data_IF_567227613450
#
_entry.id   IF_567227613450
#
_cell.length_a   1.000
_cell.length_b   1.000
_cell.length_c   1.000
_cell.angle_alpha   90.00
_cell.angle_beta   90.00
_cell.angle_gamma   90.00
#
_symmetry.space_group_name_H-M   'P 1'
#
loop_
_entity.id
_entity.type
_entity.pdbx_description
1 polymer ?
#
# COMPACT_ATOMS: atom_id res chain seq x y z
N UNK A 1 4.11 45.72 -1.13
CA UNK A 1 2.75 45.61 -1.00
C UNK A 1 2.25 44.45 -0.05
N UNK A 2 2.03 44.74 1.67
CA UNK A 2 1.39 43.78 2.64
C UNK A 2 0.02 44.16 2.34
N UNK A 3 -0.54 42.75 3.09
CA UNK A 3 -2.03 42.47 3.36
C UNK A 3 -1.76 41.62 5.04
N UNK A 4 -1.91 42.98 6.08
CA UNK A 4 -2.71 42.74 6.83
C UNK A 4 -4.33 42.47 6.33
N UNK A 5 -5.06 41.28 7.44
CA UNK A 5 -5.05 41.24 8.75
C UNK A 5 -6.73 40.62 9.04
N UNK A 6 -6.52 39.52 9.94
CA UNK A 6 -7.98 39.67 11.14
C UNK A 6 -8.83 38.94 10.43
N UNK A 7 -9.32 37.59 11.39
CA UNK A 7 -10.38 36.96 11.94
C UNK A 7 -10.86 36.34 11.51
N UNK A 8 -11.85 35.23 12.07
CA UNK A 8 -12.54 35.08 13.25
C UNK A 8 -12.43 34.13 14.19
N UNK A 9 -12.08 34.05 15.28
CA UNK A 9 -11.95 33.06 16.40
C UNK A 9 -13.89 32.92 16.84
N UNK A 10 -14.53 31.93 16.89
CA UNK A 10 -15.69 31.79 18.11
C UNK A 10 -16.29 30.44 18.36
N UNK A 11 -15.83 29.50 18.96
CA UNK A 11 -16.73 28.09 20.00
C UNK A 11 -18.40 28.61 20.18
N UNK A 12 -18.89 27.81 19.49
CA UNK A 12 -20.14 27.94 20.09
C UNK A 12 -20.56 26.06 20.09
N UNK A 13 -20.68 25.53 21.65
CA UNK A 13 -21.75 25.51 22.78
C UNK A 13 -22.84 24.44 22.22
N UNK A 14 -22.44 23.39 23.63
CA UNK A 14 -24.01 22.41 24.45
C UNK A 14 -25.07 22.53 23.29
N UNK A 15 -25.35 20.85 24.12
CA UNK A 15 -26.47 20.72 24.10
C UNK A 15 -26.02 19.56 25.16
N UNK A 16 -27.75 19.64 26.12
CA UNK A 16 -27.14 18.61 27.22
C UNK A 16 -28.16 17.61 27.14
N UNK A 17 -27.76 16.63 27.78
CA UNK A 17 -28.76 15.78 28.84
C UNK A 17 -29.67 15.49 28.54
N UNK A 18 -30.09 14.19 28.53
CA UNK A 18 -31.00 13.31 28.94
C UNK A 18 -30.99 12.34 29.56
N UNK A 19 -31.11 12.12 31.23
CA UNK A 19 -31.43 12.04 31.60
C UNK A 19 -32.93 10.68 32.05
N UNK A 20 -32.98 9.67 31.72
CA UNK A 20 -33.90 8.84 32.15
C UNK A 20 -33.68 7.16 32.97
N UNK A 21 -33.47 7.69 34.31
CA UNK A 21 -33.26 6.47 35.19
C UNK A 21 -34.75 5.19 35.19
N UNK A 22 -34.28 4.20 34.72
CA UNK A 22 -34.82 2.96 35.14
C UNK A 22 -34.00 1.47 34.95
N UNK A 23 -34.06 1.11 36.42
CA UNK A 23 -33.03 0.38 36.88
C UNK A 23 -33.73 -1.12 36.75
N UNK A 24 -32.53 -1.84 36.09
CA UNK A 24 -32.42 -3.53 36.02
C UNK A 24 -30.99 -4.17 36.34
N UNK A 25 -31.89 -4.95 37.50
CA UNK A 25 -30.94 -5.88 38.15
C UNK A 25 -30.43 -7.24 36.80
N UNK A 26 -29.07 -7.20 36.48
CA UNK A 26 -28.94 -8.47 35.68
C UNK A 26 -27.79 -8.92 35.37
N UNK A 27 -27.38 -9.61 36.17
CA UNK A 27 -26.27 -10.91 35.27
C UNK A 27 -24.79 -10.37 34.81
N UNK A 28 -23.97 -11.04 35.33
CA UNK A 28 -22.61 -11.04 35.27
C UNK A 28 -22.67 -11.45 33.63
N UNK A 29 -21.49 -10.97 32.88
CA UNK A 29 -20.94 -12.05 32.19
C UNK A 29 -19.66 -11.22 31.63
N UNK A 30 -18.56 -11.96 32.23
CA UNK A 30 -17.30 -11.97 31.87
C UNK A 30 -16.61 -11.96 30.32
N UNK A 31 -16.53 -10.76 29.50
CA UNK A 31 -16.68 -11.09 28.35
C UNK A 31 -15.21 -10.91 28.44
N UNK A 32 -15.09 -12.07 27.68
CA UNK A 32 -13.35 -12.51 27.38
C UNK A 32 -13.11 -11.70 26.06
N UNK A 33 -12.50 -10.56 26.63
CA UNK A 33 -11.36 -9.83 25.21
C UNK A 33 -10.93 -10.53 24.50
N UNK A 34 -11.47 -11.08 23.61
CA UNK A 34 -10.34 -12.27 22.72
C UNK A 34 -9.57 -10.90 22.22
N UNK A 35 -8.28 -10.77 21.99
CA UNK A 35 -7.26 -10.15 21.18
C UNK A 35 -7.79 -10.56 19.63
N UNK A 36 -8.64 -8.87 19.04
CA UNK A 36 -9.17 -9.45 17.74
C UNK A 36 -7.70 -9.19 16.98
N UNK A 37 -7.52 -10.55 15.86
CA UNK A 37 -6.31 -11.02 15.67
C UNK A 37 -6.24 -9.71 14.18
N UNK A 38 -5.15 -8.54 14.25
CA UNK A 38 -5.18 -7.68 13.14
C UNK A 38 -5.36 -8.05 11.91
N UNK A 39 -5.83 -9.43 11.17
CA UNK A 39 -5.27 -9.90 10.04
C UNK A 39 -6.48 -10.47 9.35
N UNK A 40 -7.57 -9.67 8.98
CA UNK A 40 -8.57 -9.16 7.99
C UNK A 40 -8.83 -8.03 7.44
N UNK A 41 -7.66 -7.44 6.75
CA UNK A 41 -8.28 -6.49 6.23
C UNK A 41 -9.36 -6.41 4.88
N UNK A 42 -10.45 -6.63 5.23
CA UNK A 42 -11.68 -6.89 4.38
C UNK A 42 -11.15 -6.42 2.80
N UNK A 43 -10.68 -6.66 1.88
CA UNK A 43 -10.57 -5.88 0.24
C UNK A 43 -11.17 -6.40 -0.79
N UNK A 44 -12.14 -4.81 -0.76
CA UNK A 44 -12.82 -5.37 -1.65
C UNK A 44 -12.51 -6.01 -3.31
N UNK A 45 -13.90 -6.14 -3.84
CA UNK A 45 -13.13 -7.64 -4.83
C UNK A 45 -12.53 -6.61 -6.24
N UNK A 46 -11.63 -6.76 -6.13
CA UNK A 46 -10.53 -5.89 -7.23
C UNK A 46 -9.62 -6.39 -7.03
N UNK A 47 -8.37 -7.27 -8.05
CA UNK A 47 -6.98 -7.28 -7.85
C UNK A 47 -6.34 -6.85 -6.46
N UNK A 48 -5.78 -8.13 -5.44
CA UNK A 48 -5.89 -7.82 -3.75
C UNK A 48 -4.06 -8.29 -3.78
N UNK A 49 -3.43 -7.33 -3.37
CA UNK A 49 -2.21 -7.79 -3.08
C UNK A 49 -1.71 -8.54 -1.61
N UNK A 50 -0.80 -9.71 -1.67
CA UNK A 50 -0.30 -10.33 -0.19
C UNK A 50 0.94 -11.17 -0.08
N UNK A 51 1.27 -10.89 0.80
CA UNK A 51 2.47 -11.12 1.06
C UNK A 51 2.51 -13.03 1.59
N UNK A 52 2.46 -13.82 0.80
CA UNK A 52 2.21 -15.21 1.25
C UNK A 52 3.53 -15.87 2.18
N UNK A 53 3.09 -15.94 3.40
CA UNK A 53 4.20 -16.74 4.19
C UNK A 53 4.15 -17.66 4.69
N UNK A 54 3.37 -18.33 3.72
CA UNK A 54 2.99 -20.02 4.24
C UNK A 54 3.81 -20.98 2.72
N UNK A 55 4.19 -20.66 2.17
CA UNK A 55 5.56 -21.12 1.39
C UNK A 55 6.70 -21.00 2.21
N UNK A 56 7.85 -21.65 1.41
CA UNK A 56 8.93 -21.79 2.13
C UNK A 56 10.11 -20.61 2.03
N UNK A 57 9.28 -19.77 1.48
CA UNK A 57 9.81 -18.41 0.50
C UNK A 57 8.58 -17.27 0.82
N UNK A 58 8.63 -16.50 1.41
CA UNK A 58 8.25 -15.13 1.07
C UNK A 58 7.49 -14.54 0.10
N UNK A 59 6.23 -14.75 -0.88
CA UNK A 59 6.33 -13.74 -1.91
C UNK A 59 5.10 -13.08 -2.06
N UNK A 60 5.48 -12.76 -2.74
CA UNK A 60 4.67 -11.40 -2.96
C UNK A 60 3.19 -11.98 -4.35
N UNK A 61 1.75 -11.86 -3.82
CA UNK A 61 1.30 -12.38 -4.87
C UNK A 61 -0.22 -11.43 -4.76
N UNK A 62 -0.46 -11.31 -5.91
CA UNK A 62 -1.70 -10.89 -6.97
C UNK A 62 -2.78 -11.84 -7.03
N UNK A 63 -3.63 -11.39 -6.15
CA UNK A 63 -4.83 -12.10 -6.66
C UNK A 63 -5.88 -11.83 -7.76
N UNK A 64 -5.94 -12.42 -8.53
CA UNK A 64 -6.82 -12.58 -9.67
C UNK A 64 -8.12 -13.27 -9.65
N UNK A 65 -9.19 -12.59 -10.65
CA UNK A 65 -10.50 -14.18 -10.96
C UNK A 65 -9.99 -15.48 -10.95
N UNK A 66 -8.56 -15.35 -11.90
CA UNK A 66 -8.13 -16.68 -12.65
C UNK A 66 -7.10 -16.97 -10.92
N UNK A 67 -7.17 -17.10 -9.98
CA UNK A 67 -6.74 -17.29 -8.87
C UNK A 67 -5.38 -16.17 -8.64
N UNK A 68 -4.52 -17.51 -7.76
CA UNK A 68 -3.33 -16.55 -7.23
C UNK A 68 -2.37 -16.62 -7.77
N UNK A 69 -1.54 -15.31 -8.60
CA UNK A 69 -0.09 -15.24 -9.15
C UNK A 69 0.74 -14.75 -8.39
N UNK A 70 1.79 -15.89 -8.30
CA UNK A 70 3.43 -14.94 -7.63
C UNK A 70 3.74 -14.62 -8.25
N UNK A 71 4.42 -13.03 -7.86
CA UNK A 71 5.09 -11.84 -8.23
C UNK A 71 6.65 -11.95 -8.38
N UNK A 72 6.69 -12.23 -6.65
CA UNK A 72 8.53 -11.91 -6.32
C UNK A 72 8.35 -12.52 -5.22
N UNK A 73 9.53 -13.93 -5.47
CA UNK A 73 9.80 -14.62 -4.27
C UNK A 73 11.14 -13.68 -4.01
N UNK A 74 10.75 -13.46 -2.29
CA UNK A 74 12.01 -13.49 -1.28
C UNK A 74 13.00 -13.69 -1.01
N UNK A 75 13.80 -14.39 -2.01
CA UNK A 75 14.92 -15.58 -1.26
C UNK A 75 15.99 -15.13 -0.49
N UNK A 76 16.42 -14.21 -0.40
CA UNK A 76 17.42 -13.40 0.11
C UNK A 76 17.01 -12.09 1.19
N UNK A 77 17.32 -12.13 2.46
CA UNK A 77 17.64 -10.73 3.24
C UNK A 77 18.40 -9.72 2.31
N UNK A 78 17.97 -8.14 2.74
CA UNK A 78 18.68 -7.51 1.38
C UNK A 78 18.60 -6.05 2.77
N UNK A 79 19.51 -5.28 2.66
CA UNK A 79 19.45 -3.85 3.31
C UNK A 79 19.24 -4.82 4.60
N UNK A 80 18.62 -3.55 5.23
CA UNK A 80 18.54 -4.16 7.29
C UNK A 80 17.15 -4.56 6.65
N UNK A 81 16.14 -5.47 6.22
CA UNK A 81 15.27 -6.16 6.35
C UNK A 81 15.36 -7.54 5.23
N UNK A 82 14.82 -8.21 6.07
CA UNK A 82 14.42 -9.55 5.96
C UNK A 82 13.68 -10.35 4.90
N UNK A 83 13.36 -10.85 4.62
CA UNK A 83 12.95 -11.37 3.39
C UNK A 83 11.44 -11.19 3.24
N UNK A 84 10.93 -11.49 4.64
CA UNK A 84 9.66 -11.42 4.92
C UNK A 84 9.05 -9.98 5.30
N UNK A 85 10.04 -9.34 6.22
CA UNK A 85 9.62 -7.66 5.97
C UNK A 85 9.61 -6.83 4.51
N UNK A 86 10.60 -7.02 3.88
CA UNK A 86 10.93 -6.68 2.57
C UNK A 86 9.05 -6.89 1.80
N UNK A 87 8.89 -8.55 1.96
CA UNK A 87 7.80 -8.54 1.29
C UNK A 87 6.25 -7.98 1.83
N UNK A 88 6.36 -8.14 2.86
CA UNK A 88 5.15 -7.16 3.68
C UNK A 88 5.29 -5.90 3.51
N UNK A 89 6.43 -5.31 3.77
CA UNK A 89 6.14 -3.91 3.17
C UNK A 89 5.88 -3.33 1.70
N UNK A 90 6.27 -3.99 0.74
CA UNK A 90 6.17 -3.83 -0.94
C UNK A 90 4.99 -3.88 -0.74
N UNK A 91 4.10 -5.14 0.06
CA UNK A 91 2.60 -5.61 -0.08
C UNK A 91 2.07 -4.20 0.37
N UNK A 92 2.57 -3.67 1.88
CA UNK A 92 1.54 -2.54 2.46
C UNK A 92 1.79 -1.00 0.97
N UNK A 93 2.60 -0.84 0.54
CA UNK A 93 2.78 0.23 -0.58
C UNK A 93 2.07 -0.28 -1.92
N UNK A 94 1.94 -1.57 -2.04
CA UNK A 94 1.02 -1.83 -3.24
C UNK A 94 -0.69 -1.62 -3.12
N UNK A 95 -0.64 -1.95 -2.06
CA UNK A 95 -2.29 -2.02 -1.38
C UNK A 95 -2.68 -0.14 -1.43
N UNK A 96 -1.52 0.34 -0.58
CA UNK A 96 -1.95 2.14 -0.28
C UNK A 96 -2.10 2.22 -1.70
N UNK A 97 -1.11 1.87 -2.79
CA UNK A 97 -1.25 3.16 -4.17
C UNK A 97 -2.61 2.44 -4.91
N UNK A 98 -2.72 1.13 -4.85
CA UNK A 98 -4.07 0.59 -5.33
C UNK A 98 -5.40 1.29 -4.91
N UNK A 99 -5.44 1.51 -3.34
CA UNK A 99 -6.83 2.24 -3.22
C UNK A 99 -6.34 3.73 -3.21
N UNK A 100 -5.44 4.13 -3.72
CA UNK A 100 -5.25 5.96 -3.92
C UNK A 100 -5.45 5.71 -5.10
N UNK A 101 -5.44 4.68 -6.34
CA UNK A 101 -5.28 4.77 -7.62
C UNK A 101 -4.02 5.09 -8.25
N UNK A 102 -3.23 5.34 -7.62
CA UNK A 102 -1.52 5.40 -7.83
C UNK A 102 -0.89 4.43 -8.56
N UNK A 103 -1.27 3.54 -8.88
CA UNK A 103 -0.85 2.35 -9.68
C UNK A 103 -0.47 1.99 -11.04
N UNK A 104 -1.09 3.71 -11.83
CA UNK A 104 -1.37 3.50 -13.02
C UNK A 104 -0.12 3.48 -13.86
N UNK A 105 1.09 3.86 -13.55
CA UNK A 105 2.11 3.53 -14.56
C UNK A 105 3.40 3.48 -13.98
N UNK A 106 4.09 2.40 -13.89
CA UNK A 106 5.24 1.98 -13.42
C UNK A 106 6.69 1.92 -14.06
N UNK A 107 7.49 2.42 -13.01
CA UNK A 107 9.07 2.94 -14.16
C UNK A 107 9.95 2.77 -13.40
N UNK A 108 10.99 2.10 -13.61
CA UNK A 108 12.99 2.29 -12.78
C UNK A 108 13.43 3.17 -13.11
N UNK A 109 14.49 3.49 -12.13
CA UNK A 109 15.38 4.08 -11.84
C UNK A 109 16.83 3.44 -11.49
N UNK A 110 17.71 4.12 -12.03
CA UNK A 110 19.23 3.52 -11.44
C UNK A 110 19.61 4.84 -10.25
N UNK A 111 19.41 4.64 -9.04
CA UNK A 111 20.32 5.49 -7.88
C UNK A 111 21.45 5.69 -8.25
N UNK A 112 22.27 7.03 -8.00
CA UNK A 112 23.61 7.40 -8.02
C UNK A 112 24.99 6.30 -7.36
N UNK A 113 24.19 5.74 -6.17
CA UNK A 113 25.14 4.54 -5.47
C UNK A 113 24.89 3.22 -6.24
N UNK A 114 24.45 3.30 -7.66
CA UNK A 114 23.60 1.64 -8.06
C UNK A 114 22.82 1.34 -7.77
N UNK A 115 22.30 1.40 -6.82
CA UNK A 115 21.32 0.61 -6.54
C UNK A 115 19.75 0.88 -7.91
N UNK A 116 19.06 -0.01 -8.18
CA UNK A 116 17.82 -0.06 -8.86
C UNK A 116 16.53 0.28 -7.96
N UNK A 117 15.49 1.11 -8.68
CA UNK A 117 14.63 1.11 -7.88
C UNK A 117 13.29 1.39 -9.03
N UNK A 118 11.79 0.17 -8.63
CA UNK A 118 10.62 0.71 -9.20
C UNK A 118 9.86 1.52 -8.79
N UNK A 119 9.81 2.66 -9.31
CA UNK A 119 8.90 3.77 -8.78
C UNK A 119 7.42 3.92 -9.89
N UNK A 120 6.21 4.33 -9.19
CA UNK A 120 4.73 4.20 -9.20
C UNK A 120 4.45 5.82 -9.62
N UNK A 121 3.80 6.10 -10.63
CA UNK A 121 3.42 7.17 -10.96
C UNK A 121 1.71 7.71 -11.33
N UNK A 122 1.03 8.80 -11.22
CA UNK A 122 -0.47 8.69 -11.51
C UNK A 122 -0.68 8.99 -12.76
N UNK A 123 0.40 10.26 -13.39
CA UNK A 123 -0.07 9.96 -14.98
C UNK A 123 1.13 10.20 -15.68
N UNK A 124 1.18 9.79 -16.97
CA UNK A 124 2.07 9.06 -18.06
C UNK A 124 3.21 10.23 -17.95
N UNK A 125 3.71 11.79 -17.96
CA UNK A 125 4.47 12.48 -17.69
C UNK A 125 4.77 12.92 -16.40
N UNK A 126 5.02 12.51 -15.13
CA UNK A 126 5.02 12.80 -13.91
C UNK A 126 6.25 12.08 -13.73
N UNK A 127 6.68 10.99 -14.61
CA UNK A 127 8.09 10.36 -14.65
C UNK A 127 9.23 10.98 -15.16
N UNK A 128 9.01 12.28 -16.05
CA UNK A 128 9.75 13.17 -17.04
C UNK A 128 9.87 14.51 -16.01
N UNK A 129 8.93 14.62 -15.24
CA UNK A 129 8.86 15.93 -14.36
C UNK A 129 9.55 16.64 -13.32
N UNK A 130 9.34 15.85 -12.77
CA UNK A 130 10.34 15.98 -11.53
C UNK A 130 9.86 14.72 -10.23
N UNK A 131 11.04 14.16 -9.40
CA UNK A 131 11.10 13.60 -8.59
C UNK A 131 10.00 13.55 -7.84
N UNK A 132 9.32 14.52 -6.92
CA UNK A 132 8.07 15.12 -6.32
C UNK A 132 6.63 13.89 -6.99
N UNK A 133 7.02 14.22 -8.45
CA UNK A 133 5.53 12.93 -8.77
C UNK A 133 5.51 11.39 -9.06
N UNK A 134 7.37 11.22 -8.37
CA UNK A 134 6.71 9.51 -8.71
C UNK A 134 7.17 9.45 -7.08
N UNK A 135 6.32 7.99 -6.95
CA UNK A 135 6.61 7.48 -5.63
C UNK A 135 7.34 5.99 -5.76
N UNK A 136 8.42 5.71 -4.61
CA UNK A 136 8.94 4.51 -4.17
C UNK A 136 7.88 3.36 -4.29
N UNK A 137 8.10 2.13 -5.12
CA UNK A 137 7.51 0.74 -4.78
C UNK A 137 8.30 -0.19 -3.74
N UNK A 138 9.73 -0.15 -4.59
CA UNK A 138 10.41 -0.51 -4.10
C UNK A 138 12.22 -0.66 -4.65
N UNK A 139 13.18 -1.03 -3.65
CA UNK A 139 14.30 -1.24 -4.07
C UNK A 139 14.65 -2.70 -4.62
N UNK A 140 15.11 -2.50 -5.85
CA UNK A 140 15.49 -4.07 -6.40
C UNK A 140 17.12 -4.62 -5.82
N UNK A 141 17.23 -6.13 -5.52
CA UNK A 141 18.65 -6.24 -5.41
C UNK A 141 19.69 -6.37 -7.13
N UNK A 142 20.95 -5.71 -6.02
CA UNK A 142 21.73 -6.06 -7.89
C UNK A 142 21.38 -7.24 -9.16
N UNK A 143 21.20 -8.58 -8.61
CA UNK A 143 20.49 -9.58 -9.74
C UNK A 143 19.27 -9.84 -9.88
N UNK A 144 18.22 -8.73 -9.43
CA UNK A 144 17.29 -8.95 -9.81
C UNK A 144 16.80 -8.28 -11.33
N UNK A 145 16.32 -9.39 -12.44
CA UNK A 145 15.62 -8.63 -13.72
C UNK A 145 15.01 -7.81 -13.76
N UNK A 146 15.18 -6.30 -14.08
CA UNK A 146 14.09 -5.29 -13.78
C UNK A 146 12.93 -5.51 -15.10
N UNK A 147 13.51 -6.05 -16.10
CA UNK A 147 11.93 -6.27 -17.11
C UNK A 147 11.26 -7.35 -16.94
N UNK A 148 11.64 -8.39 -16.38
CA UNK A 148 10.82 -9.34 -16.08
C UNK A 148 9.86 -8.96 -14.50
N UNK A 149 10.18 -8.25 -13.81
CA UNK A 149 9.86 -7.97 -12.72
C UNK A 149 8.76 -6.70 -12.87
N UNK A 150 9.42 -6.26 -14.40
CA UNK A 150 8.07 -4.94 -14.40
C UNK A 150 7.02 -5.55 -15.41
N UNK A 151 7.09 -6.40 -16.36
CA UNK A 151 6.20 -7.16 -17.07
C UNK A 151 5.18 -7.81 -16.22
N UNK A 152 5.70 -8.81 -15.00
CA UNK A 152 4.77 -9.25 -14.32
C UNK A 152 3.95 -7.88 -13.41
N UNK A 153 4.75 -7.09 -12.73
CA UNK A 153 4.11 -6.09 -12.55
C UNK A 153 2.78 -4.91 -13.52
N UNK A 154 3.10 -5.02 -14.73
CA UNK A 154 2.28 -4.49 -15.58
C UNK A 154 1.44 -4.96 -16.50
N UNK A 155 1.49 -6.42 -16.15
CA UNK A 155 0.35 -7.35 -16.31
C UNK A 155 -0.93 -6.74 -15.04
N UNK A 156 -0.55 -7.12 -14.29
CA UNK A 156 -1.52 -6.24 -12.94
C UNK A 156 -1.62 -4.78 -13.14
N UNK A 157 -0.62 -3.96 -13.60
CA UNK A 157 -1.05 -2.45 -13.73
C UNK A 157 -2.04 -2.18 -14.56
N UNK A 158 -1.89 -3.25 -15.68
CA UNK A 158 -3.17 -2.64 -16.73
C UNK A 158 -4.46 -2.96 -16.69
N UNK A 159 -5.01 -3.75 -15.52
CA UNK A 159 -5.88 -4.37 -14.90
C UNK A 159 -6.92 -2.72 -14.21
N UNK A 160 -6.11 -2.10 -14.10
CA UNK A 160 -6.36 -0.38 -13.79
C UNK A 160 -6.41 0.89 -14.74
N UNK A 161 -6.80 -0.14 -15.79
CA UNK A 161 -6.78 1.12 -16.97
C UNK A 161 -5.39 1.88 -17.71
N UNK A 162 -3.92 1.55 -16.82
CA UNK A 162 -3.26 2.44 -17.27
C UNK A 162 -2.59 2.01 -18.57
N UNK A 163 -1.59 2.32 -19.14
CA UNK A 163 -0.83 2.31 -20.53
C UNK A 163 0.14 2.32 -20.05
N UNK A 164 1.36 1.19 -20.65
CA UNK A 164 2.85 1.29 -20.07
C UNK A 164 3.47 2.07 -21.11
N UNK A 165 4.58 2.90 -19.87
CA UNK A 165 5.44 2.98 -20.66
C UNK A 165 6.72 2.61 -20.08
N UNK A 166 7.35 2.14 -21.25
CA UNK A 166 8.66 1.04 -21.71
C UNK A 166 9.29 2.76 -21.46
N UNK A 167 10.80 2.83 -20.98
CA UNK A 167 12.19 3.89 -21.38
C UNK A 167 13.22 2.99 -22.08
#
# INVERSE_FOLDING_TARGET
MKFEQYRSLLPIALVALILTSDGVLGASSIDHVTPANPSEQILHQGTAYFCDEDKKLPTLVARSDLGNVPIIEFKTDFSELTSLERCREITKRLLKFHREKNLRYLTWERLPNGGRVINVAQHEGDLFRSPEYVDLLFTLKPDDIVHEILEDLQGIASSFGGSPISN
#
